data_IF_355929023224
#
_entry.id   IF_355929023224
#
_cell.length_a   1.000
_cell.length_b   1.000
_cell.length_c   1.000
_cell.angle_alpha   90.00
_cell.angle_beta   90.00
_cell.angle_gamma   90.00
#
_symmetry.space_group_name_H-M   'P 1'
#
loop_
_entity.id
_entity.type
_entity.pdbx_description
1 polymer ?
#
# COMPACT_ATOMS: atom_id res chain seq x y z
N UNK A 1 0.15 -11.92 8.45
CA UNK A 1 -0.05 -10.78 7.61
C UNK A 1 0.91 -9.76 8.29
N UNK A 2 -0.11 -9.38 9.82
CA UNK A 2 0.61 -8.42 10.88
C UNK A 2 2.07 -8.18 11.49
N UNK A 3 2.99 -9.62 11.62
CA UNK A 3 4.25 -9.69 12.11
C UNK A 3 4.77 -9.57 10.60
N UNK A 4 5.01 -10.02 9.16
CA UNK A 4 5.83 -9.42 8.41
C UNK A 4 5.75 -8.02 8.16
N UNK A 5 4.29 -7.37 8.26
CA UNK A 5 4.43 -5.74 8.03
C UNK A 5 5.22 -5.26 9.02
N UNK A 6 4.91 -5.37 10.73
CA UNK A 6 6.00 -4.79 11.04
C UNK A 6 7.57 -4.92 11.29
N UNK A 7 8.23 -6.62 10.63
CA UNK A 7 9.39 -6.96 10.38
C UNK A 7 9.78 -5.99 9.07
N UNK A 8 9.07 -5.67 8.20
CA UNK A 8 9.34 -4.68 7.18
C UNK A 8 9.68 -3.77 7.74
N UNK A 9 8.38 -2.79 8.34
CA UNK A 9 9.02 -1.83 9.30
C UNK A 9 9.98 -0.99 9.99
N UNK A 10 10.18 -2.40 10.87
CA UNK A 10 11.73 -2.23 11.55
C UNK A 10 13.16 -2.74 10.64
N UNK A 11 12.48 -3.10 9.37
CA UNK A 11 13.73 -2.86 7.94
C UNK A 11 14.23 -1.76 7.86
N UNK A 12 12.93 -1.24 6.88
CA UNK A 12 12.67 0.20 6.56
C UNK A 12 13.62 1.13 7.54
N UNK A 13 13.44 1.13 8.92
CA UNK A 13 13.95 1.90 10.27
C UNK A 13 15.47 1.59 10.07
N UNK A 14 15.86 0.25 10.36
CA UNK A 14 17.57 0.05 10.59
C UNK A 14 17.83 0.75 9.16
N UNK A 15 17.62 0.52 8.07
CA UNK A 15 18.08 0.73 6.59
C UNK A 15 18.04 2.34 6.72
N UNK A 16 17.20 3.63 6.87
CA UNK A 16 16.95 4.63 7.36
C UNK A 16 18.49 5.19 8.08
N UNK A 17 18.47 4.73 9.53
CA UNK A 17 19.32 5.02 10.30
C UNK A 17 20.97 4.92 9.34
N UNK A 18 21.19 3.49 8.81
CA UNK A 18 22.46 3.78 7.94
C UNK A 18 23.00 4.67 6.90
N UNK A 19 21.67 5.06 6.18
CA UNK A 19 21.34 5.82 4.98
C UNK A 19 21.77 7.36 5.85
N UNK A 20 21.10 7.75 6.91
CA UNK A 20 21.26 8.77 7.42
C UNK A 20 22.46 8.52 7.84
N UNK A 21 23.49 7.63 8.44
CA UNK A 21 25.16 7.74 9.00
C UNK A 21 25.87 7.65 7.87
N UNK A 22 25.39 6.99 6.51
CA UNK A 22 26.60 7.14 5.64
C UNK A 22 26.58 8.22 4.58
N UNK A 23 25.34 8.35 4.29
CA UNK A 23 24.82 9.55 3.37
C UNK A 23 25.12 8.87 2.14
N UNK A 24 24.35 7.69 2.11
CA UNK A 24 24.45 7.01 0.59
C UNK A 24 23.09 6.59 0.40
N UNK A 25 22.76 6.76 -0.78
CA UNK A 25 21.60 6.61 -1.22
C UNK A 25 20.24 5.18 -1.22
N UNK A 26 19.26 5.04 -1.12
CA UNK A 26 18.95 4.23 -0.60
C UNK A 26 18.41 3.02 -2.21
N UNK A 27 19.29 1.94 -2.13
CA UNK A 27 19.56 1.40 -3.47
C UNK A 27 18.53 0.23 -3.12
N UNK A 28 18.49 -0.63 -4.67
CA UNK A 28 17.54 -1.52 -4.80
C UNK A 28 17.72 -2.69 -3.63
N UNK A 29 18.67 -3.33 -3.40
CA UNK A 29 18.84 -4.34 -1.96
C UNK A 29 18.08 -3.75 -0.90
N UNK A 30 18.29 -2.62 -0.66
CA UNK A 30 17.39 -1.81 0.69
C UNK A 30 15.85 -2.15 0.53
N UNK A 31 15.20 -1.98 -0.38
CA UNK A 31 13.74 -1.86 -0.92
C UNK A 31 13.59 -3.51 -0.87
N UNK A 32 14.61 -4.39 -1.48
CA UNK A 32 14.01 -6.17 -1.67
C UNK A 32 14.27 -6.36 -0.51
N UNK A 33 15.41 -6.00 0.77
CA UNK A 33 14.77 -6.23 1.83
C UNK A 33 13.67 -6.38 2.78
N UNK A 34 13.50 -4.90 2.65
CA UNK A 34 11.78 -4.88 3.02
C UNK A 34 10.77 -5.22 2.55
N UNK A 35 10.88 -5.67 1.32
CA UNK A 35 9.93 -6.41 0.51
C UNK A 35 9.93 -7.87 1.09
N UNK A 36 10.80 -8.56 1.22
CA UNK A 36 11.24 -9.87 1.52
C UNK A 36 10.27 -9.95 3.09
N UNK A 37 10.34 -9.24 3.68
CA UNK A 37 9.26 -8.91 5.07
C UNK A 37 8.13 -8.69 5.07
N UNK A 38 8.09 -8.36 3.74
CA UNK A 38 6.71 -7.31 3.35
C UNK A 38 5.45 -9.17 3.18
N UNK A 39 4.51 -9.01 4.21
CA UNK A 39 3.31 -10.08 4.18
C UNK A 39 2.54 -9.75 3.57
N UNK A 40 2.56 -9.55 2.46
CA UNK A 40 1.49 -9.16 1.13
C UNK A 40 0.65 -10.55 1.97
N UNK A 41 -1.06 -9.43 1.58
CA UNK A 41 -2.46 -10.11 1.29
C UNK A 41 -2.54 -10.70 -0.38
N UNK A 42 -3.38 -11.28 -0.07
CA UNK A 42 -4.18 -12.44 -1.21
C UNK A 42 -4.99 -10.99 -1.67
N UNK A 43 -5.31 -10.59 -3.06
CA UNK A 43 -5.66 -9.65 -3.59
C UNK A 43 -6.66 -10.57 -4.58
N UNK A 44 -7.80 -10.75 -4.40
CA UNK A 44 -8.83 -11.51 -5.36
C UNK A 44 -9.86 -10.48 -5.71
N UNK A 45 -9.56 -8.59 -5.58
CA UNK A 45 -10.31 -8.04 -6.86
C UNK A 45 -9.61 -7.69 -7.74
N UNK A 46 -8.53 -7.76 -8.05
CA UNK A 46 -8.01 -7.17 -9.45
C UNK A 46 -8.13 -8.37 -10.14
N UNK A 47 -8.78 -8.85 -10.46
CA UNK A 47 -9.20 -10.08 -11.23
C UNK A 47 -8.50 -9.37 -13.16
N UNK A 48 -8.70 -8.01 -13.04
CA UNK A 48 -8.24 -7.86 -14.71
C UNK A 48 -7.10 -7.95 -14.70
N UNK A 49 -5.72 -8.31 -13.53
CA UNK A 49 -4.54 -8.72 -13.98
C UNK A 49 -4.37 -10.09 -13.25
N UNK A 50 -5.07 -11.07 -13.40
CA UNK A 50 -5.17 -12.27 -13.60
C UNK A 50 -5.21 -13.05 -14.68
N UNK A 51 -4.27 -14.55 -15.06
CA UNK A 51 -4.43 -14.85 -16.21
C UNK A 51 -4.89 -16.02 -15.75
N UNK A 52 -5.90 -16.22 -16.74
CA UNK A 52 -6.37 -17.75 -16.44
C UNK A 52 -6.63 -19.06 -15.58
N UNK A 53 -7.27 -19.15 -14.66
CA UNK A 53 -7.13 -20.20 -14.07
C UNK A 53 -6.41 -19.44 -12.64
N UNK A 54 -5.95 -18.34 -11.94
CA UNK A 54 -5.20 -17.62 -11.43
C UNK A 54 -6.82 -17.01 -10.40
N UNK A 55 -6.54 -17.68 -9.15
CA UNK A 55 -7.77 -16.89 -8.10
C UNK A 55 -7.57 -15.48 -7.34
N UNK A 56 -5.87 -15.36 -7.09
CA UNK A 56 -5.90 -14.48 -6.59
C UNK A 56 -4.17 -13.74 -7.03
N UNK A 57 -3.71 -12.54 -6.53
CA UNK A 57 -2.72 -12.05 -7.16
C UNK A 57 -1.88 -11.43 -5.67
N UNK A 58 -0.79 -11.87 -5.37
CA UNK A 58 0.10 -11.14 -4.28
C UNK A 58 0.16 -9.68 -4.55
N UNK A 59 -0.84 -8.55 -3.87
CA UNK A 59 -0.65 -7.35 -4.84
C UNK A 59 -1.46 -6.11 -3.40
N UNK A 60 -0.62 -5.17 -3.02
CA UNK A 60 -0.73 -3.81 -1.75
C UNK A 60 -0.93 -2.68 -2.45
N UNK A 61 -1.58 -1.76 -2.19
CA UNK A 61 -1.40 -0.50 -2.61
C UNK A 61 -1.39 -0.13 -1.23
N UNK A 62 -0.31 1.03 -1.45
CA UNK A 62 0.20 2.05 -0.24
C UNK A 62 0.21 3.32 -0.79
N UNK A 63 -0.73 4.01 0.13
CA UNK A 63 -1.16 5.73 -0.56
C UNK A 63 -2.73 5.65 -0.60
N UNK A 64 -3.04 6.42 -2.03
CA UNK A 64 -4.90 6.84 -2.23
C UNK A 64 -5.18 6.07 -2.54
N UNK A 65 -6.76 5.11 -1.92
CA UNK A 65 -7.47 4.60 -2.45
C UNK A 65 -9.03 5.28 -2.54
N UNK A 66 -9.19 4.65 -3.80
CA UNK A 66 -10.68 5.87 -4.27
C UNK A 66 -11.82 3.89 -4.09
N UNK A 67 -12.78 4.45 -2.69
CA UNK A 67 -14.11 3.69 -3.06
C UNK A 67 -14.65 3.42 -3.77
N UNK A 68 -15.53 2.77 -3.93
CA UNK A 68 -16.59 2.29 -5.12
C UNK A 68 -17.99 3.98 -5.14
N UNK A 69 -17.72 4.10 -3.84
CA UNK A 69 -18.76 5.20 -3.18
C UNK A 69 -18.33 6.54 -3.79
N UNK A 70 -16.87 6.32 -4.60
CA UNK A 70 -16.34 7.92 -4.78
C UNK A 70 -15.48 8.51 -3.51
N UNK A 71 -15.52 7.82 -2.46
CA UNK A 71 -14.67 8.26 -1.21
C UNK A 71 -13.42 8.28 -1.62
N UNK A 72 -12.47 9.02 -1.18
CA UNK A 72 -10.94 8.59 -0.69
C UNK A 72 -10.53 8.66 0.55
N UNK A 73 -9.75 7.24 0.88
CA UNK A 73 -9.01 7.04 2.00
C UNK A 73 -7.66 6.57 1.71
N UNK A 74 -6.85 6.72 2.79
CA UNK A 74 -5.38 5.99 2.69
C UNK A 74 -5.28 5.10 3.53
N UNK A 75 -4.36 3.99 2.54
CA UNK A 75 -4.84 2.86 3.21
C UNK A 75 -4.07 2.43 4.70
N UNK A 76 -4.98 1.40 5.44
CA UNK A 76 -4.30 1.40 6.52
C UNK A 76 -2.50 1.33 6.92
N UNK A 77 -1.99 -0.02 5.29
CA UNK A 77 -0.61 0.21 4.92
C UNK A 77 -0.11 0.83 5.00
N UNK A 78 -0.45 2.26 4.51
CA UNK A 78 0.61 3.49 4.17
C UNK A 78 0.64 3.79 5.65
N UNK A 79 -0.47 4.27 6.45
CA UNK A 79 -0.73 5.12 7.61
C UNK A 79 0.46 3.72 8.89
N UNK A 80 -0.06 2.70 9.15
CA UNK A 80 0.30 1.73 10.29
C UNK A 80 2.24 1.38 9.53
N UNK A 81 2.51 1.13 8.45
CA UNK A 81 4.02 1.48 8.25
C UNK A 81 4.30 1.90 7.45
N UNK A 82 4.29 3.61 7.84
CA UNK A 82 4.52 4.38 7.03
C UNK A 82 6.34 4.49 6.61
N UNK A 83 7.34 3.98 7.47
CA UNK A 83 8.60 3.80 7.47
C UNK A 83 8.82 2.87 5.63
N UNK A 84 8.02 1.95 6.03
CA UNK A 84 7.73 1.29 4.32
C UNK A 84 7.96 1.69 3.77
N UNK A 85 6.60 2.88 3.47
CA UNK A 85 6.40 3.51 2.31
C UNK A 85 7.23 4.96 2.17
N UNK A 86 7.92 4.97 2.65
CA UNK A 86 8.96 6.37 2.75
C UNK A 86 10.61 5.68 1.95
N UNK A 87 10.66 4.64 2.63
CA UNK A 87 11.83 3.79 2.03
C UNK A 87 12.06 3.94 1.07
N UNK A 88 10.51 3.41 -0.02
CA UNK A 88 10.39 3.35 -1.40
C UNK A 88 10.50 4.78 -2.20
N UNK A 89 9.51 5.59 -1.44
CA UNK A 89 9.32 6.87 -1.97
C UNK A 89 10.92 7.83 -2.09
N UNK A 90 11.79 7.17 -1.41
CA UNK A 90 13.10 7.80 -0.76
C UNK A 90 13.77 7.02 -2.29
N UNK A 91 13.87 5.60 -2.40
CA UNK A 91 14.16 4.96 -3.50
C UNK A 91 13.85 5.79 -4.70
N UNK A 92 12.68 6.31 -4.87
CA UNK A 92 12.55 6.57 -6.24
C UNK A 92 12.92 8.01 -6.81
N UNK A 93 13.28 8.74 -5.40
CA UNK A 93 13.67 10.64 -5.55
C UNK A 93 15.39 10.44 -5.64
N UNK A 94 15.72 9.04 -5.16
CA UNK A 94 17.67 8.67 -5.46
C UNK A 94 17.50 8.13 -6.94
N UNK A 95 16.80 7.35 -7.69
CA UNK A 95 16.89 7.24 -9.04
C UNK A 95 16.07 7.57 -9.76
N UNK A 96 15.55 8.55 -9.77
CA UNK A 96 15.28 9.62 -10.55
C UNK A 96 16.38 10.15 -11.55
N UNK A 97 15.51 10.06 -12.78
CA UNK A 97 16.64 10.75 -13.78
C UNK A 97 17.31 12.05 -13.58
N UNK A 98 18.91 12.69 -13.83
CA UNK A 98 19.16 13.70 -13.52
C UNK A 98 18.19 15.08 -14.73
N UNK A 99 17.96 14.56 -15.55
CA UNK A 99 17.25 15.09 -17.12
C UNK A 99 15.48 14.88 -16.54
N UNK A 100 15.02 14.41 -15.34
CA UNK A 100 13.85 15.03 -14.98
C UNK A 100 13.65 16.29 -14.88
N UNK A 101 13.21 17.09 -14.93
CA UNK A 101 13.00 18.83 -14.21
C UNK A 101 12.21 18.91 -12.83
N UNK A 102 11.12 18.05 -13.14
CA UNK A 102 10.16 17.78 -11.95
C UNK A 102 10.47 16.32 -10.88
N UNK A 103 10.36 16.02 -9.88
CA UNK A 103 9.83 15.28 -9.12
C UNK A 103 8.62 14.09 -9.50
N UNK A 104 8.55 13.42 -9.47
CA UNK A 104 7.59 12.41 -9.95
C UNK A 104 6.91 12.64 -8.97
N UNK A 105 5.53 12.78 -9.45
CA UNK A 105 4.32 13.11 -8.91
C UNK A 105 3.41 11.89 -8.84
N UNK A 106 2.98 11.25 -7.10
CA UNK A 106 1.95 10.61 -7.11
C UNK A 106 1.09 10.43 -6.37
N UNK A 107 0.15 9.68 -6.33
CA UNK A 107 -0.92 9.33 -4.85
C UNK A 107 -0.87 8.02 -4.47
N UNK A 108 -0.27 7.29 -5.50
CA UNK A 108 -0.28 5.40 -4.67
C UNK A 108 0.66 5.00 -5.08
N UNK A 109 1.29 3.28 -4.56
CA UNK A 109 2.47 2.60 -5.25
C UNK A 109 1.27 1.34 -4.98
N UNK A 110 1.33 0.40 -6.61
CA UNK A 110 1.11 -0.53 -5.95
C UNK A 110 2.28 -1.26 -6.17
N UNK A 111 2.71 -2.18 -4.73
CA UNK A 111 3.92 -3.26 -4.50
C UNK A 111 2.83 -4.80 -4.69
N UNK A 112 3.35 -5.02 -5.28
CA UNK A 112 3.37 -6.66 -6.61
C UNK A 112 4.26 -7.48 -5.65
N UNK A 113 3.94 -8.68 -5.70
CA UNK A 113 5.16 -10.13 -5.82
C UNK A 113 4.50 -10.99 -6.53
N UNK A 114 5.32 -11.85 -7.07
CA UNK A 114 5.41 -12.91 -7.95
C UNK A 114 3.83 -13.46 -8.68
N UNK A 115 3.77 -12.65 -9.33
CA UNK A 115 2.89 -12.90 -10.55
C UNK A 115 3.27 -11.92 -11.56
N UNK A 116 2.83 -12.57 -13.01
CA UNK A 116 2.80 -11.63 -14.17
C UNK A 116 1.62 -11.70 -14.58
N UNK A 117 1.73 -9.97 -14.66
CA UNK A 117 0.20 -9.46 -14.95
C UNK A 117 -0.34 -9.96 -16.47
N UNK A 118 -1.81 -10.04 -16.48
CA UNK A 118 -2.77 -10.43 -18.05
C UNK A 118 -2.10 -8.99 -18.52
N UNK A 119 -2.39 -9.18 -19.85
CA UNK A 119 -2.91 -7.91 -20.62
C UNK A 119 -4.34 -7.00 -20.03
N UNK A 120 -3.90 -5.52 -19.49
CA UNK A 120 -4.39 -4.50 -19.35
C UNK A 120 -4.47 -3.42 -19.18
N UNK A 121 -5.41 -2.57 -18.90
CA UNK A 121 -5.44 -1.11 -18.63
C UNK A 121 -5.91 -0.99 -17.04
N UNK A 122 -4.80 0.20 -16.64
CA UNK A 122 -5.05 0.47 -15.44
C UNK A 122 -6.66 1.60 -15.25
N UNK A 123 -7.83 0.63 -14.41
CA UNK A 123 -8.98 1.90 -14.96
C UNK A 123 -8.53 2.47 -13.10
N UNK A 124 -9.41 3.90 -13.93
CA UNK A 124 -8.86 5.05 -12.04
C UNK A 124 -7.57 5.45 -11.93
N UNK A 125 -6.75 5.25 -13.09
CA UNK A 125 -5.73 5.85 -13.06
C UNK A 125 -5.56 7.03 -13.85
N UNK A 126 -4.60 8.22 -13.27
CA UNK A 126 -4.16 9.52 -14.38
C UNK A 126 -3.57 9.21 -15.56
N UNK A 127 -2.87 8.35 -15.79
CA UNK A 127 -2.12 8.20 -17.03
C UNK A 127 -0.76 7.89 -16.51
N UNK A 128 0.11 9.34 -16.43
CA UNK A 128 1.55 8.89 -15.82
C UNK A 128 1.64 7.76 -14.69
N UNK A 129 2.61 7.06 -15.18
CA UNK A 129 3.24 6.08 -14.33
C UNK A 129 4.70 5.62 -14.33
N UNK A 130 5.28 5.57 -13.10
CA UNK A 130 6.52 5.23 -12.76
C UNK A 130 6.43 3.45 -12.62
N UNK A 131 7.46 2.14 -13.10
CA UNK A 131 7.25 1.19 -13.03
C UNK A 131 9.23 0.69 -12.99
N UNK A 132 9.02 -0.27 -11.76
CA UNK A 132 10.14 -0.81 -11.36
C UNK A 132 10.31 -2.46 -11.08
N UNK A 133 10.48 -3.21 -11.62
CA UNK A 133 10.64 -4.76 -11.00
C UNK A 133 12.72 -4.84 -10.18
N UNK A 134 11.88 -5.49 -9.04
CA UNK A 134 13.28 -5.75 -8.36
C UNK A 134 13.11 -6.93 -7.69
N UNK A 135 14.00 -7.48 -7.38
CA UNK A 135 14.62 -8.94 -6.99
C UNK A 135 15.52 -10.14 -8.00
N UNK A 136 15.70 -11.39 -7.94
CA UNK A 136 16.64 -11.97 -8.68
C UNK A 136 15.09 -13.38 -9.33
N UNK A 137 15.43 -12.55 -10.75
CA UNK A 137 14.60 -13.63 -11.80
C UNK A 137 15.02 -13.09 -12.95
N UNK A 138 14.74 -14.32 -13.95
CA UNK A 138 14.87 -14.29 -15.46
C UNK A 138 13.10 -14.14 -16.46
N UNK A 139 13.60 -13.22 -17.47
CA UNK A 139 11.95 -13.28 -18.05
C UNK A 139 11.42 -11.85 -17.25
N UNK A 140 10.03 -12.10 -17.21
CA UNK A 140 9.38 -10.92 -16.36
C UNK A 140 9.62 -9.47 -16.98
N UNK A 141 9.90 -9.37 -18.61
CA UNK A 141 10.04 -8.58 -19.00
C UNK A 141 8.47 -7.52 -19.01
N UNK A 142 8.50 -6.31 -19.25
CA UNK A 142 6.94 -5.52 -19.37
C UNK A 142 6.72 -5.22 -20.98
N UNK A 143 5.63 -6.13 -21.60
CA UNK A 143 4.80 -5.87 -22.61
C UNK A 143 4.22 -4.56 -22.74
N UNK A 144 4.55 -3.37 -23.33
CA UNK A 144 3.73 -2.05 -23.41
C UNK A 144 3.16 -1.85 -25.13
N UNK A 145 1.51 -1.25 -24.73
CA UNK A 145 1.39 -1.12 -25.96
C UNK A 145 1.07 0.68 -26.40
N UNK A 146 2.09 1.22 -26.10
CA UNK A 146 2.36 2.84 -26.44
C UNK A 146 1.16 3.61 -27.31
N UNK A 147 0.40 3.00 -28.06
CA UNK A 147 -0.49 3.84 -29.14
C UNK A 147 -2.27 3.08 -29.01
N UNK A 148 -1.66 2.35 -27.76
CA UNK A 148 -3.12 2.10 -27.31
C UNK A 148 -3.86 2.96 -27.05
N UNK A 149 -5.31 3.19 -27.87
CA UNK A 149 -6.24 3.73 -27.56
C UNK A 149 -7.21 3.33 -27.37
N UNK A 150 -7.79 3.59 -25.85
CA UNK A 150 -9.19 2.81 -25.13
C UNK A 150 -10.31 3.19 -26.17
N UNK A 151 -10.28 3.95 -26.60
CA UNK A 151 -12.26 4.44 -28.09
C UNK A 151 -11.66 3.82 -28.80
N UNK A 152 -10.96 2.59 -29.12
CA UNK A 152 -10.72 1.75 -30.38
C UNK A 152 -11.31 0.98 -30.31
N UNK A 153 -11.34 0.34 -28.95
CA UNK A 153 -12.10 -1.02 -28.48
C UNK A 153 -11.00 -1.39 -27.19
N UNK A 154 -11.36 -2.96 -26.98
CA UNK A 154 -11.12 -3.54 -25.80
C UNK A 154 -9.17 -3.96 -26.38
N UNK A 155 -9.10 -3.91 -25.18
CA UNK A 155 -7.92 -4.10 -25.09
C UNK A 155 -7.09 -5.18 -25.50
N UNK A 156 -7.52 -6.86 -25.84
CA UNK A 156 -7.54 -8.03 -26.73
C UNK A 156 -7.70 -7.88 -27.54
N UNK A 157 -8.33 -6.73 -28.18
CA UNK A 157 -8.76 -6.67 -29.86
C UNK A 157 -7.63 -5.69 -30.45
N UNK A 158 -7.05 -4.65 -29.68
CA UNK A 158 -6.39 -3.38 -30.19
C UNK A 158 -5.05 -3.62 -30.08
N UNK A 159 -4.60 -4.46 -28.48
CA UNK A 159 -3.20 -4.55 -28.12
C UNK A 159 -2.82 -6.09 -29.48
N UNK A 160 -2.09 -6.00 -30.45
CA UNK A 160 -1.41 -7.26 -30.95
C UNK A 160 -0.01 -7.27 -30.65
N UNK A 161 0.02 -8.63 -30.68
CA UNK A 161 1.31 -8.98 -30.12
C UNK A 161 2.80 -8.02 -31.03
N UNK A 162 2.49 -7.87 -32.27
CA UNK A 162 3.72 -7.50 -32.97
C UNK A 162 3.63 -5.58 -32.76
N UNK A 163 2.57 -5.14 -32.30
CA UNK A 163 2.64 -3.84 -31.63
C UNK A 163 3.14 -3.66 -30.45
N UNK A 164 3.58 -4.81 -29.80
CA UNK A 164 4.23 -3.93 -28.45
C UNK A 164 5.68 -3.55 -28.42
N UNK A 165 6.02 -2.87 -27.02
CA UNK A 165 7.29 -2.59 -26.92
C UNK A 165 7.92 -3.50 -25.76
N UNK A 166 8.74 -4.19 -25.64
CA UNK A 166 9.44 -4.72 -24.67
C UNK A 166 10.58 -4.85 -24.06
N UNK A 167 10.13 -4.13 -22.37
CA UNK A 167 11.24 -3.58 -21.52
C UNK A 167 11.66 -4.63 -20.36
N UNK A 168 12.89 -4.77 -20.15
CA UNK A 168 13.43 -4.97 -19.12
C UNK A 168 13.24 -3.93 -17.92
N UNK A 169 12.37 -4.03 -17.05
CA UNK A 169 12.23 -3.41 -16.29
C UNK A 169 13.12 -3.84 -14.35
N UNK A 170 13.37 -4.48 -14.93
CA UNK A 170 14.65 -4.87 -13.80
C UNK A 170 15.67 -4.44 -13.65
N UNK A 171 16.27 -3.84 -15.25
CA UNK A 171 17.72 -2.83 -15.70
C UNK A 171 16.67 -1.68 -15.47
N UNK A 172 15.97 -1.26 -15.82
CA UNK A 172 15.60 -0.03 -16.62
C UNK A 172 14.18 0.81 -15.09
N UNK A 173 14.44 1.92 -15.08
CA UNK A 173 13.25 2.97 -14.64
C UNK A 173 12.39 3.12 -16.10
N UNK A 174 11.02 2.82 -15.74
CA UNK A 174 9.82 3.75 -16.88
C UNK A 174 8.76 4.31 -16.27
N UNK A 175 8.89 5.03 -17.64
CA UNK A 175 7.54 6.20 -16.86
C UNK A 175 6.84 5.59 -18.33
N UNK A 176 5.57 5.25 -18.29
CA UNK A 176 4.55 5.37 -19.34
C UNK A 176 3.14 5.56 -19.13
N UNK A 177 2.22 5.70 -19.44
CA UNK A 177 0.83 5.99 -19.32
C UNK A 177 0.22 4.57 -18.95
N UNK A 178 -0.06 4.73 -17.77
CA UNK A 178 -0.83 3.18 -17.51
C UNK A 178 -2.37 2.97 -18.00
N UNK A 179 -2.86 3.94 -18.35
CA UNK A 179 -4.53 3.67 -19.15
C UNK A 179 -4.33 2.82 -20.69
N UNK A 180 -2.86 2.59 -21.12
CA UNK A 180 -2.81 1.91 -22.09
C UNK A 180 -2.54 0.40 -21.78
N UNK A 181 -2.51 -0.54 -22.94
CA UNK A 181 -2.40 -1.64 -23.12
C UNK A 181 -0.84 -2.18 -22.18
N UNK A 182 -0.89 -3.15 -21.09
CA UNK A 182 0.06 -3.55 -20.44
C UNK A 182 -0.13 -5.46 -19.75
N UNK A 183 1.44 -5.79 -20.03
CA UNK A 183 1.29 -7.28 -19.43
C UNK A 183 2.79 -7.23 -19.01
N UNK A 184 3.14 -8.44 -18.58
CA UNK A 184 4.26 -9.25 -18.01
C UNK A 184 4.58 -10.86 -18.88
N UNK A 185 5.89 -10.88 -18.98
CA UNK A 185 5.74 -12.00 -19.69
C UNK A 185 6.02 -12.93 -17.98
N UNK A 186 6.10 -14.20 -18.59
CA UNK A 186 6.45 -15.03 -17.68
C UNK A 186 8.04 -15.20 -16.60
N UNK A 187 8.07 -15.44 -15.79
CA UNK A 187 9.48 -15.83 -15.39
C UNK A 187 9.47 -16.77 -14.16
N UNK A 188 10.93 -16.83 -14.33
CA UNK A 188 11.35 -17.75 -12.92
C UNK A 188 12.19 -17.08 -11.90
N UNK A 189 11.93 -17.47 -10.51
CA UNK A 189 12.46 -16.35 -9.49
C UNK A 189 11.78 -15.82 -8.50
N UNK A 190 12.69 -14.68 -7.84
CA UNK A 190 11.89 -13.76 -6.97
C UNK A 190 11.53 -12.49 -7.33
N UNK A 191 10.42 -11.90 -7.87
CA UNK A 191 10.12 -11.02 -8.38
C UNK A 191 9.07 -10.10 -7.52
N UNK A 192 9.81 -8.75 -7.60
CA UNK A 192 8.84 -7.71 -7.30
C UNK A 192 8.68 -6.39 -8.00
N UNK A 193 7.14 -5.94 -7.81
CA UNK A 193 7.33 -4.38 -8.72
C UNK A 193 6.95 -3.25 -7.85
N UNK A 194 7.16 -2.61 -8.24
CA UNK A 194 6.90 -1.22 -7.85
C UNK A 194 6.10 -0.21 -8.71
N UNK A 195 5.02 -0.19 -8.86
CA UNK A 195 4.13 0.98 -9.77
C UNK A 195 3.68 2.38 -9.04
N UNK A 196 4.09 3.42 -9.46
CA UNK A 196 3.98 4.56 -8.72
C UNK A 196 3.32 5.08 -9.88
N UNK A 197 1.60 5.59 -9.07
CA UNK A 197 0.60 6.16 -10.34
C UNK A 197 -0.21 7.02 -9.01
N UNK A 198 -1.11 7.69 -10.11
CA UNK A 198 -1.79 9.15 -9.42
C UNK A 198 -3.42 8.25 -9.47
N UNK A 199 -4.26 8.27 -8.82
CA UNK A 199 -5.45 7.36 -8.69
C UNK A 199 -6.20 8.63 -8.98
N UNK A 200 -7.13 8.47 -10.35
CA UNK A 200 -8.18 8.69 -11.00
C UNK A 200 -9.27 10.13 -9.89
N UNK A 201 -9.30 9.93 -8.69
CA UNK A 201 -9.85 10.42 -7.66
C UNK A 201 -8.84 11.24 -6.93
N UNK A 202 -7.69 11.83 -6.98
CA UNK A 202 -6.94 12.51 -6.20
C UNK A 202 -7.05 14.01 -5.92
N UNK A 203 -8.06 14.93 -6.24
CA UNK A 203 -8.70 15.56 -6.20
C UNK A 203 -9.48 15.75 -4.86
N UNK A 204 -9.94 14.67 -5.05
CA UNK A 204 -10.90 14.78 -3.65
C UNK A 204 -10.02 14.82 -1.98
N UNK A 205 -9.14 14.14 -2.23
CA UNK A 205 -8.19 14.11 -1.01
C UNK A 205 -8.40 15.87 -0.47
N UNK A 206 -8.64 15.98 0.95
CA UNK A 206 -8.61 16.92 1.43
C UNK A 206 -7.25 17.19 1.68
N UNK A 207 -7.11 18.48 2.69
CA UNK A 207 -5.64 18.96 3.20
C UNK A 207 -5.25 18.14 4.39
N UNK A 208 -6.38 17.68 5.28
CA UNK A 208 -5.75 16.21 6.57
C UNK A 208 -5.11 15.23 5.65
N UNK A 209 -5.60 14.33 4.88
CA UNK A 209 -5.76 13.47 3.56
C UNK A 209 -4.02 13.37 3.33
N UNK A 210 -3.42 15.02 2.63
CA UNK A 210 -2.90 15.52 1.50
C UNK A 210 -1.91 15.28 2.60
N UNK A 211 -2.02 15.97 3.77
CA UNK A 211 -0.74 16.18 4.81
C UNK A 211 -0.58 14.55 5.13
N UNK A 212 -1.20 13.84 5.67
CA UNK A 212 -1.06 12.40 6.24
C UNK A 212 -0.08 11.04 5.35
N UNK A 213 -0.84 12.02 3.80
CA UNK A 213 -0.14 11.11 2.59
C UNK A 213 1.12 11.33 2.74
N UNK A 214 1.57 12.69 2.20
CA UNK A 214 2.69 13.73 2.65
C UNK A 214 3.99 13.26 3.97
N UNK A 215 3.33 13.13 4.98
CA UNK A 215 4.19 12.61 5.64
C UNK A 215 4.90 10.77 5.61
N UNK A 216 4.17 10.25 4.69
CA UNK A 216 4.63 9.10 4.13
C UNK A 216 5.49 9.16 3.17
N UNK A 217 6.02 9.98 2.94
CA UNK A 217 6.83 10.74 2.05
C UNK A 217 6.39 10.39 0.39
N UNK A 218 5.26 10.19 -0.03
CA UNK A 218 4.71 10.68 -1.19
C UNK A 218 4.68 12.21 -1.83
N UNK A 219 5.27 11.74 -2.71
CA UNK A 219 4.95 13.49 -3.44
C UNK A 219 3.79 13.96 -4.21
N UNK A 220 2.42 14.07 -3.31
CA UNK A 220 1.19 13.82 -3.85
C UNK A 220 1.26 15.04 -4.78
N UNK A 221 0.16 14.43 -5.92
CA UNK A 221 0.06 15.70 -6.99
C UNK A 221 -0.23 17.13 -6.78
N UNK A 222 -0.14 17.70 -7.58
CA UNK A 222 -0.98 18.96 -7.80
C UNK A 222 -1.46 19.19 -9.83
N UNK A 223 -2.06 20.00 -9.71
CA UNK A 223 -2.93 19.71 -11.32
C UNK A 223 -1.10 20.15 -12.11
N UNK A 224 -0.52 21.55 -11.78
CA UNK A 224 0.53 21.95 -12.51
C UNK A 224 1.63 20.45 -12.61
N UNK A 225 1.66 19.75 -11.54
CA UNK A 225 2.39 18.87 -11.66
C UNK A 225 2.37 17.69 -12.88
N UNK A 226 0.71 16.99 -12.39
CA UNK A 226 -0.03 16.18 -13.32
C UNK A 226 0.36 16.41 -14.90
N UNK A 227 0.09 17.99 -15.09
CA UNK A 227 0.07 18.40 -16.85
C UNK A 227 1.56 18.46 -17.38
N UNK A 228 2.21 18.47 -16.48
CA UNK A 228 3.94 18.81 -16.78
C UNK A 228 4.14 16.85 -17.37
N UNK A 229 3.84 15.66 -16.21
CA UNK A 229 4.37 14.50 -16.66
C UNK A 229 3.13 14.07 -17.60
N UNK A 230 1.76 14.52 -17.65
CA UNK A 230 0.96 14.15 -19.08
C UNK A 230 1.29 14.39 -19.85
N UNK A 231 2.11 16.18 -20.35
CA UNK A 231 2.84 16.52 -21.46
C UNK A 231 4.08 15.78 -21.71
N UNK A 232 4.50 14.97 -21.23
CA UNK A 232 5.63 14.05 -21.48
C UNK A 232 5.58 12.57 -22.10
N UNK A 233 3.99 12.59 -22.05
CA UNK A 233 3.25 11.40 -22.70
C UNK A 233 2.89 11.78 -24.28
N UNK A 234 2.94 11.28 -25.17
CA UNK A 234 1.81 11.79 -26.83
C UNK A 234 0.75 10.78 -25.93
N UNK A 235 -0.32 11.81 -26.95
CA UNK A 235 -1.34 11.16 -26.79
C UNK A 235 -1.42 9.77 -27.90
N UNK A 236 -2.11 8.46 -27.70
CA UNK A 236 -2.54 7.32 -28.43
C UNK A 236 -2.85 7.25 -29.31
N UNK A 237 -2.87 7.05 -30.79
CA UNK A 237 -3.54 7.57 -31.85
C UNK A 237 -3.99 6.37 -32.55
N UNK A 238 -4.28 5.27 -31.57
CA UNK A 238 -4.39 3.51 -31.81
C UNK A 238 -3.27 3.24 -32.84
N UNK A 239 -3.49 1.50 -33.41
CA UNK A 239 -2.95 0.97 -34.11
C UNK A 239 -3.44 0.93 -35.99
N UNK A 240 -2.88 2.10 -36.54
CA UNK A 240 -3.51 2.84 -38.07
C UNK A 240 -2.62 2.16 -38.63
N UNK A 241 -2.53 1.09 -39.75
CA UNK A 241 -2.15 0.24 -40.61
C UNK A 241 -1.39 1.89 -41.42
N UNK A 242 -0.83 2.74 -41.35
CA UNK A 242 -0.64 4.00 -42.26
C UNK A 242 0.67 4.04 -41.66
N UNK A 243 1.69 3.60 -43.43
CA UNK A 243 3.12 4.12 -43.36
C UNK A 243 3.25 5.19 -43.51
N UNK A 244 4.21 6.06 -42.26
CA UNK A 244 4.86 6.86 -42.35
C UNK A 244 5.12 7.90 -41.57
N UNK A 245 4.32 8.14 -40.19
CA UNK A 245 4.38 8.73 -38.71
C UNK A 245 5.59 8.75 -38.40
N UNK A 246 6.55 9.43 -38.25
CA UNK A 246 7.61 9.22 -36.94
C UNK A 246 7.44 8.94 -35.88
N UNK A 247 7.31 7.89 -35.32
CA UNK A 247 6.98 7.34 -34.09
C UNK A 247 7.74 7.84 -32.88
N UNK A 248 7.34 8.81 -32.15
CA UNK A 248 7.76 9.52 -31.01
C UNK A 248 7.40 8.81 -29.84
N UNK A 249 8.77 8.12 -28.87
CA UNK A 249 8.33 7.64 -27.73
C UNK A 249 7.31 7.99 -26.69
N UNK A 250 6.07 7.32 -26.64
CA UNK A 250 5.17 7.26 -25.64
C UNK A 250 5.62 7.46 -24.08
N UNK A 251 6.83 6.31 -23.63
CA UNK A 251 6.69 6.38 -22.75
C UNK A 251 8.89 6.94 -22.85
N UNK A 252 9.30 6.88 -21.74
CA UNK A 252 10.64 7.18 -20.86
C UNK A 252 11.24 6.04 -20.30
N UNK A 253 12.69 5.81 -20.72
CA UNK A 253 13.25 4.73 -20.31
C UNK A 253 14.31 4.88 -19.93
N UNK A 254 14.93 5.12 -18.31
CA UNK A 254 16.34 5.18 -17.99
C UNK A 254 16.52 3.97 -17.38
N UNK A 255 17.77 4.10 -18.20
CA UNK A 255 19.05 2.91 -17.54
C UNK A 255 19.56 3.25 -16.23
N UNK A 256 19.54 2.27 -15.22
CA UNK A 256 19.32 2.46 -13.84
C UNK A 256 20.90 1.79 -13.98
N UNK A 257 21.67 2.76 -13.16
CA UNK A 257 23.34 1.73 -13.14
C UNK A 257 23.31 0.32 -12.02
N UNK A 258 24.20 -0.71 -12.97
CA UNK A 258 24.19 -1.64 -12.26
C UNK A 258 23.95 -1.48 -11.06
N UNK A 259 23.76 -2.56 -10.26
CA UNK A 259 23.52 -2.57 -8.33
C UNK A 259 24.98 -2.70 -8.40
N UNK A 260 25.82 -2.13 -7.73
CA UNK A 260 27.11 -1.88 -6.89
C UNK A 260 26.51 -2.42 -5.72
N UNK A 261 28.22 -3.18 -5.12
CA UNK A 261 28.03 -3.53 -3.62
C UNK A 261 27.81 -2.46 -2.84
N UNK A 262 26.95 -2.56 -1.87
CA UNK A 262 26.13 -1.55 -0.81
C UNK A 262 27.45 -0.79 -0.52
N UNK A 263 27.23 0.61 -0.28
CA UNK A 263 28.55 1.40 0.62
C UNK A 263 28.42 1.55 2.02
N UNK A 264 27.12 0.86 1.93
CA UNK A 264 26.95 0.94 3.75
C UNK A 264 26.75 -1.10 3.94
N UNK A 265 25.97 -1.24 4.99
CA UNK A 265 25.37 -2.58 5.76
C UNK A 265 24.12 -3.64 4.40
N UNK A 266 24.99 -4.75 4.28
CA UNK A 266 24.13 -5.20 3.51
C UNK A 266 23.03 -5.64 4.12
N UNK A 267 21.50 -5.49 4.36
CA UNK A 267 20.17 -5.50 5.05
C UNK A 267 19.68 -6.77 4.22
N UNK A 268 20.20 -7.31 3.02
CA UNK A 268 19.73 -8.35 2.88
C UNK A 268 20.17 -9.84 3.17
N UNK A 269 21.14 -9.92 4.05
CA UNK A 269 21.59 -10.83 4.84
C UNK A 269 20.81 -11.07 5.65
N UNK A 270 21.33 -12.34 5.96
CA UNK A 270 20.21 -13.19 7.03
C UNK A 270 20.76 -12.61 8.74
N UNK A 271 21.65 -11.97 8.88
CA UNK A 271 21.83 -11.70 10.21
C UNK A 271 21.28 -9.86 10.53
N UNK A 272 20.78 -9.15 9.41
CA UNK A 272 19.97 -8.07 9.15
C UNK A 272 18.74 -8.53 9.17
N UNK A 273 18.26 -9.36 8.46
CA UNK A 273 16.70 -9.83 8.40
C UNK A 273 16.51 -10.52 9.74
N UNK A 274 17.31 -11.44 10.41
CA UNK A 274 17.36 -11.71 11.97
C UNK A 274 17.46 -10.78 13.11
N UNK A 275 18.01 -9.52 12.69
CA UNK A 275 17.83 -8.36 13.45
C UNK A 275 16.68 -7.82 13.13
N UNK A 276 16.12 -7.85 12.39
CA UNK A 276 14.83 -7.09 11.95
C UNK A 276 13.28 -7.80 12.45
N UNK A 277 13.80 -9.03 12.38
CA UNK A 277 12.63 -9.83 13.15
C UNK A 277 12.35 -9.64 14.56
N UNK A 278 13.91 -9.74 14.86
CA UNK A 278 13.65 -9.80 16.46
C UNK A 278 13.53 -8.37 16.92
N UNK A 279 14.21 -7.48 16.15
CA UNK A 279 13.81 -5.73 16.70
C UNK A 279 11.98 -5.70 16.52
N UNK A 280 11.29 -5.91 15.76
CA UNK A 280 10.21 -6.24 15.85
C UNK A 280 9.36 -6.05 16.78
N UNK A 281 9.55 -7.19 17.79
CA UNK A 281 8.92 -7.76 18.54
C UNK A 281 9.74 -7.36 19.73
N UNK A 282 11.09 -6.79 19.94
CA UNK A 282 11.78 -5.84 20.99
C UNK A 282 11.18 -4.86 21.30
N UNK A 283 9.93 -4.03 20.57
CA UNK A 283 9.67 -2.79 20.65
C UNK A 283 8.93 -2.23 22.24
N UNK A 284 9.74 -1.87 23.19
CA UNK A 284 9.64 -1.32 24.58
C UNK A 284 9.01 -2.52 25.51
N UNK A 285 9.66 -3.05 26.33
CA UNK A 285 9.31 -2.63 27.31
C UNK A 285 9.21 -0.95 27.57
N UNK A 286 8.19 -0.37 27.46
CA UNK A 286 8.08 0.75 27.83
C UNK A 286 7.75 0.61 29.18
N UNK A 287 8.32 1.84 29.87
CA UNK A 287 7.81 1.62 31.25
C UNK A 287 6.60 1.90 31.33
N UNK A 288 5.60 1.29 31.15
CA UNK A 288 4.28 1.15 31.63
C UNK A 288 4.35 0.92 32.91
N UNK A 289 3.33 1.80 33.36
CA UNK A 289 3.23 1.95 34.73
C UNK A 289 1.95 1.38 35.55
N UNK A 290 2.03 0.02 36.52
CA UNK A 290 0.66 -0.70 36.85
C UNK A 290 0.41 0.62 37.41
N UNK A 291 0.44 1.65 37.80
CA UNK A 291 -0.12 2.70 38.47
C UNK A 291 -0.63 3.86 37.60
N UNK A 292 -1.18 4.09 37.39
CA UNK A 292 -2.00 4.94 36.55
C UNK A 292 -3.41 5.96 37.50
N UNK A 293 -2.64 7.26 38.17
CA UNK A 293 -3.38 7.99 38.72
C UNK A 293 -4.93 8.76 37.70
N UNK A 294 -4.47 8.77 36.38
CA UNK A 294 -5.64 9.31 35.43
C UNK A 294 -6.73 8.34 35.21
N UNK A 295 -7.43 9.36 35.35
CA UNK A 295 -9.26 8.70 35.04
C UNK A 295 -9.44 8.80 33.32
N UNK A 296 -9.06 9.51 32.96
CA UNK A 296 -9.35 10.24 31.60
C UNK A 296 -8.17 9.51 30.40
N UNK A 297 -8.30 9.05 29.67
CA UNK A 297 -7.56 8.42 28.30
C UNK A 297 -7.65 8.66 27.38
N UNK A 298 -6.59 9.68 26.53
CA UNK A 298 -6.89 10.15 25.15
C UNK A 298 -5.86 9.61 24.23
N UNK A 299 -5.57 8.21 24.63
CA UNK A 299 -5.27 7.34 23.32
C UNK A 299 -5.00 6.24 23.76
N UNK A 300 -4.27 5.06 22.66
CA UNK A 300 -4.36 3.63 23.36
C UNK A 300 -3.07 3.24 22.09
N UNK A 301 -2.41 2.23 22.96
CA UNK A 301 -1.56 1.39 21.66
C UNK A 301 -1.62 0.18 22.11
N UNK A 302 -1.25 -0.58 21.02
CA UNK A 302 -1.97 -2.12 20.80
C UNK A 302 -0.28 -2.92 20.43
N UNK A 303 0.56 -3.51 21.32
CA UNK A 303 1.64 -3.81 20.98
C UNK A 303 1.62 -5.44 20.99
N UNK A 304 2.56 -5.87 20.26
CA UNK A 304 2.88 -7.31 20.18
C UNK A 304 4.64 -7.57 20.34
N UNK A 305 4.59 -8.60 21.52
CA UNK A 305 6.08 -9.26 21.77
C UNK A 305 6.11 -10.66 21.55
N UNK A 306 7.32 -11.36 21.68
CA UNK A 306 7.39 -12.49 21.57
C UNK A 306 7.81 -12.91 23.27
N UNK A 307 6.89 -13.61 23.65
CA UNK A 307 7.68 -14.05 25.08
C UNK A 307 8.42 -14.97 25.25
N UNK A 308 9.01 -15.31 26.37
CA UNK A 308 10.16 -15.69 26.91
C UNK A 308 10.55 -17.38 26.40
N UNK A 309 9.17 -18.08 26.02
CA UNK A 309 8.87 -19.22 25.56
C UNK A 309 8.47 -19.42 23.99
N UNK A 310 8.77 -18.11 23.18
CA UNK A 310 8.63 -18.31 22.02
C UNK A 310 6.93 -17.91 21.74
N UNK A 311 5.99 -18.07 22.25
CA UNK A 311 4.92 -17.32 22.08
C UNK A 311 4.22 -16.55 21.30
N UNK A 312 3.69 -16.01 20.63
CA UNK A 312 3.12 -14.82 20.36
C UNK A 312 2.32 -13.71 21.59
N UNK A 313 3.19 -12.58 21.71
CA UNK A 313 1.72 -11.73 23.24
C UNK A 313 1.57 -10.50 22.25
N UNK A 314 0.18 -9.99 23.25
CA UNK A 314 -0.54 -8.96 22.99
C UNK A 314 -0.34 -8.10 24.27
N UNK A 315 0.15 -6.66 24.02
CA UNK A 315 -0.19 -5.94 24.93
C UNK A 315 -1.24 -4.85 24.85
N UNK A 316 -1.96 -4.16 25.14
CA UNK A 316 -2.76 -3.27 25.32
C UNK A 316 -2.75 -2.11 26.49
N UNK A 317 -1.88 -0.96 26.00
CA UNK A 317 -2.18 0.44 26.91
C UNK A 317 -2.85 1.54 26.71
N UNK A 318 -3.16 2.03 27.43
CA UNK A 318 -4.11 3.44 27.43
C UNK A 318 -3.08 4.56 27.52
N UNK A 319 -2.98 5.26 27.81
CA UNK A 319 -2.56 6.76 27.70
C UNK A 319 -3.40 8.06 28.42
N UNK A 320 -3.13 8.42 29.31
CA UNK A 320 -4.26 9.16 30.16
C UNK A 320 -3.50 10.58 30.08
N UNK A 321 -4.18 10.92 30.21
CA UNK A 321 -4.16 12.58 30.10
C UNK A 321 -2.85 13.53 30.67
N UNK A 322 -1.90 12.63 31.66
CA UNK A 322 -0.88 13.16 32.15
C UNK A 322 0.11 12.64 30.90
N UNK A 323 -0.03 11.77 29.84
CA UNK A 323 0.68 11.00 28.91
C UNK A 323 1.30 10.51 29.65
N UNK A 324 1.22 9.48 30.40
CA UNK A 324 1.71 8.28 30.94
C UNK A 324 1.16 7.11 30.38
N UNK A 325 1.57 6.19 30.25
CA UNK A 325 0.75 4.99 29.92
C UNK A 325 0.36 3.84 31.23
N UNK A 326 -0.83 3.26 31.06
CA UNK A 326 -0.91 2.11 31.63
C UNK A 326 -1.24 0.75 31.01
N UNK A 327 -1.21 -0.22 31.33
CA UNK A 327 -0.84 -1.35 30.80
C UNK A 327 -2.33 -2.00 31.41
N UNK A 328 -3.26 -2.34 30.42
CA UNK A 328 -4.82 -2.62 31.06
C UNK A 328 -5.24 -4.10 30.08
N UNK A 329 -4.61 -4.62 29.29
CA UNK A 329 -4.38 -6.15 28.80
C UNK A 329 -2.81 -6.49 28.49
N UNK A 330 -2.74 -7.75 29.00
CA UNK A 330 -1.34 -8.38 28.52
C UNK A 330 -1.81 -10.11 28.35
N UNK A 331 -1.89 -10.39 27.83
CA UNK A 331 -1.99 -11.72 27.08
C UNK A 331 -0.70 -12.46 25.76
N UNK A 332 -0.84 -14.15 26.17
CA UNK A 332 -0.12 -14.59 25.18
C UNK A 332 -0.66 -15.66 24.47
N UNK A 333 -0.71 -16.38 23.47
CA UNK A 333 -1.40 -17.01 22.66
C UNK A 333 -1.04 -18.57 23.56
N UNK A 334 -2.35 -18.98 23.29
CA UNK A 334 -2.16 -20.18 24.45
C UNK A 334 -1.41 -21.43 23.39
N UNK A 335 -0.98 -21.56 23.11
CA UNK A 335 -0.08 -22.29 22.11
C UNK A 335 0.80 -21.51 21.09
N UNK A 336 1.94 -21.79 20.68
CA UNK A 336 3.18 -21.60 20.21
C UNK A 336 2.76 -21.40 18.37
N UNK A 337 2.76 -20.31 17.90
CA UNK A 337 1.76 -20.64 16.84
C UNK A 337 0.58 -20.33 16.34
N UNK A 338 -0.32 -20.94 17.78
CA UNK A 338 -1.88 -20.98 17.71
C UNK A 338 -2.87 -19.69 17.32
N UNK A 339 -2.19 -19.26 17.25
CA UNK A 339 -3.05 -17.61 17.38
C UNK A 339 -4.15 -17.25 18.10
N UNK A 340 -4.36 -17.93 18.73
CA UNK A 340 -5.73 -17.93 19.73
C UNK A 340 -5.27 -17.17 21.12
N UNK A 341 -5.93 -16.53 21.13
CA UNK A 341 -5.78 -15.57 22.49
C UNK A 341 -6.47 -15.08 23.50
N UNK A 342 -6.55 -14.98 24.66
CA UNK A 342 -7.51 -14.46 25.73
C UNK A 342 -7.59 -13.57 26.38
N UNK A 343 -8.13 -11.96 25.47
CA UNK A 343 -8.37 -11.08 26.11
C UNK A 343 -9.09 -10.56 27.28
N UNK A 344 -8.29 -10.32 28.68
CA UNK A 344 -9.08 -9.58 29.53
C UNK A 344 -8.54 -8.45 30.17
N UNK A 345 -9.33 -7.85 30.34
CA UNK A 345 -8.62 -6.98 31.47
C UNK A 345 -8.45 -6.73 32.45
N UNK A 346 -6.85 -6.49 32.80
CA UNK A 346 -6.30 -6.57 34.22
C UNK A 346 -6.50 -6.06 34.88
N UNK A 347 -7.25 -6.88 36.30
CA UNK A 347 -7.67 -6.72 37.52
C UNK A 347 -6.83 -5.21 38.31
N UNK A 348 -6.01 -4.96 38.01
CA UNK A 348 -5.15 -3.76 38.80
C UNK A 348 -5.68 -2.61 38.06
N UNK A 349 -6.34 -2.16 37.12
CA UNK A 349 -6.68 -1.65 35.74
C UNK A 349 -8.79 -1.34 36.31
N UNK A 350 -8.73 -0.14 37.10
CA UNK A 350 -10.25 0.15 38.04
C UNK A 350 -11.42 0.79 36.95
N UNK A 351 -10.85 1.19 35.56
CA UNK A 351 -11.85 1.97 34.40
C UNK A 351 -12.43 1.16 33.55
N UNK A 352 -13.31 1.06 33.19
CA UNK A 352 -13.87 0.57 32.30
C UNK A 352 -14.61 -0.18 32.55
N UNK A 353 -15.57 -0.85 31.34
CA UNK A 353 -16.01 -2.12 31.67
C UNK A 353 -15.58 -3.45 31.34
N UNK A 354 -16.00 -4.52 32.48
CA UNK A 354 -15.27 -5.24 31.76
C UNK A 354 -14.47 -6.04 30.82
N UNK A 355 -13.78 -6.54 29.82
CA UNK A 355 -13.35 -7.33 29.16
C UNK A 355 -12.72 -8.93 29.35
N UNK A 356 -13.59 -9.62 28.30
CA UNK A 356 -13.13 -10.60 28.39
C UNK A 356 -13.38 -11.59 26.82
N UNK A 357 -12.49 -11.49 26.13
CA UNK A 357 -12.82 -12.17 24.65
C UNK A 357 -11.92 -12.79 23.95
N UNK A 358 -12.17 -14.13 23.25
CA UNK A 358 -10.99 -13.98 22.34
C UNK A 358 -10.79 -13.72 20.96
N UNK A 359 -11.36 -12.36 20.90
CA UNK A 359 -11.42 -11.66 19.50
C UNK A 359 -10.87 -10.06 20.12
N UNK A 360 -9.46 -9.78 19.13
CA UNK A 360 -8.88 -8.50 19.18
C UNK A 360 -10.20 -7.11 18.80
N UNK A 361 -11.12 -8.07 18.06
CA UNK A 361 -11.57 -6.82 17.65
C UNK A 361 -12.99 -5.95 18.43
N UNK A 362 -13.09 -6.88 19.51
CA UNK A 362 -13.88 -6.70 21.12
C UNK A 362 -12.88 -5.60 21.83
N UNK A 363 -11.47 -5.71 21.84
CA UNK A 363 -10.20 -5.57 22.36
C UNK A 363 -10.84 -3.63 21.92
N UNK A 364 -10.77 -3.17 20.48
CA UNK A 364 -10.72 -2.18 20.14
C UNK A 364 -12.37 -1.55 20.11
N UNK A 365 -13.18 -2.01 20.50
CA UNK A 365 -14.37 -1.44 20.64
C UNK A 365 -14.57 -0.94 22.31
N UNK A 366 -13.87 -1.90 23.09
CA UNK A 366 -13.77 -1.91 24.63
C UNK A 366 -12.63 -0.38 25.22
N UNK A 367 -11.49 -0.35 24.41
CA UNK A 367 -10.62 0.66 23.99
C UNK A 367 -11.20 1.82 23.31
N UNK A 368 -12.21 1.76 22.96
CA UNK A 368 -13.18 2.53 22.21
C UNK A 368 -14.11 3.85 23.29
N UNK A 369 -14.75 2.93 23.83
CA UNK A 369 -15.70 2.79 25.20
C UNK A 369 -14.87 3.54 26.17
N UNK A 370 -13.20 3.91 26.10
CA UNK A 370 -12.67 4.37 27.42
C UNK A 370 -11.69 5.77 26.68
N UNK A 371 -11.12 5.44 25.75
CA UNK A 371 -10.57 5.95 25.49
C UNK A 371 -11.63 7.83 24.32
N UNK A 372 -11.50 8.87 25.27
CA UNK A 372 -12.31 9.82 24.77
C UNK A 372 -11.60 10.42 23.91
N UNK A 373 -12.37 10.32 22.32
CA UNK A 373 -11.82 11.09 21.43
C UNK A 373 -10.94 12.48 21.78
N UNK A 374 -9.59 12.69 21.83
CA UNK A 374 -9.11 13.89 22.28
C UNK A 374 -9.60 15.07 20.93
N UNK A 375 -9.86 16.02 22.15
CA UNK A 375 -10.37 17.48 21.73
C UNK A 375 -9.72 18.34 20.68
N UNK A 376 -8.28 17.27 21.12
CA UNK A 376 -7.50 18.04 19.77
C UNK A 376 -7.05 17.34 18.59
N UNK A 377 -7.66 16.90 17.81
CA UNK A 377 -8.05 16.87 16.30
C UNK A 377 -9.33 16.23 15.54
N UNK A 378 -9.75 17.71 15.20
CA UNK A 378 -10.96 17.81 14.52
C UNK A 378 -10.63 17.15 13.22
N UNK A 379 -9.90 16.72 13.02
CA UNK A 379 -9.95 15.57 11.76
C UNK A 379 -9.77 13.66 12.08
N UNK A 380 -11.20 13.55 12.77
CA UNK A 380 -11.35 11.62 13.07
C UNK A 380 -11.51 11.46 11.53
N UNK A 381 -10.55 10.51 10.78
CA UNK A 381 -10.56 9.46 9.73
C UNK A 381 -11.89 9.03 9.98
N UNK A 382 -12.98 9.47 9.43
CA UNK A 382 -14.14 8.68 9.09
C UNK A 382 -14.10 7.47 8.41
N UNK A 383 -14.18 6.30 9.61
CA UNK A 383 -14.35 5.12 9.05
C UNK A 383 -15.94 5.45 8.78
N UNK A 384 -16.26 4.63 7.17
CA UNK A 384 -17.46 4.59 6.49
C UNK A 384 -18.00 4.00 7.25
N UNK A 385 -18.85 5.06 8.23
CA UNK A 385 -20.44 4.42 8.90
C UNK A 385 -21.51 3.99 7.45
N UNK A 386 -21.55 2.52 7.64
CA UNK A 386 -22.26 2.29 6.65
C UNK A 386 -23.55 2.75 7.33
N UNK A 387 -24.11 3.60 6.82
CA UNK A 387 -25.85 3.89 6.99
C UNK A 387 -26.43 2.70 7.01
N UNK A 388 -27.30 2.49 8.32
CA UNK A 388 -28.24 1.07 8.63
C UNK A 388 -29.23 2.19 7.41
N UNK A 389 -30.00 1.88 6.38
CA UNK A 389 -30.71 2.11 5.97
C UNK A 389 -32.11 1.58 7.32
N UNK A 390 -32.92 3.19 7.35
CA UNK A 390 -34.03 2.85 8.50
C UNK A 390 -35.03 2.17 7.13
N UNK A 391 -35.72 0.65 7.63
CA UNK A 391 -36.86 0.34 7.41
C UNK A 391 -38.06 1.70 6.83
N UNK A 392 -38.38 1.94 5.79
CA UNK A 392 -39.35 2.32 5.51
C UNK A 392 -40.19 0.95 4.76
N UNK A 393 -41.77 1.34 5.43
CA UNK A 393 -43.11 0.56 5.62
C UNK A 393 -43.20 0.34 4.40
N UNK A 394 -43.91 -0.80 3.54
CA UNK A 394 -43.93 -0.79 2.65
C UNK A 394 -45.02 -0.45 1.88
N UNK A 395 -44.81 0.43 0.83
CA UNK A 395 -45.68 0.98 -0.21
C UNK A 395 -46.14 -0.32 -1.07
N UNK A 396 -47.98 -0.14 -1.63
CA UNK A 396 -48.62 -0.50 -2.42
C UNK A 396 -47.54 -1.10 -3.52
N UNK A 397 -48.53 -1.98 -4.31
CA UNK A 397 -48.15 -2.95 -5.72
C UNK A 397 -48.45 -1.98 -6.62
N UNK A 398 -47.80 -1.88 -7.61
CA UNK A 398 -48.70 -1.21 -8.76
C UNK A 398 -49.26 -1.98 -9.20
N UNK A 399 -50.77 -0.82 -9.76
CA UNK A 399 -51.71 -1.27 -10.54
C UNK A 399 -50.77 -1.95 -12.20
N UNK A 400 -51.44 -3.02 -12.65
CA UNK A 400 -51.23 -3.39 -13.83
C UNK A 400 -51.81 -2.59 -15.02
N UNK A 401 -51.20 -1.92 -15.87
CA UNK A 401 -52.00 -1.00 -17.30
C UNK A 401 -51.91 -1.98 -17.80
N UNK A 402 -53.26 -2.17 -18.61
CA UNK A 402 -53.24 -3.20 -19.62
C UNK A 402 -52.64 -2.42 -21.10
N UNK A 403 -52.84 -3.42 -21.82
CA UNK A 403 -52.35 -3.55 -23.22
C UNK A 403 -53.92 -3.25 -24.19
N UNK A 404 -54.29 -2.31 -25.10
CA UNK A 404 -54.93 -2.25 -25.72
C UNK A 404 -54.89 -3.04 -27.20
N UNK A 405 -55.41 -3.35 -27.58
CA UNK A 405 -55.26 -3.80 -28.79
C UNK A 405 -56.72 -3.40 -29.93
N UNK A 406 -56.18 -3.66 -31.02
CA UNK A 406 -57.45 -2.76 -32.07
C UNK A 406 -56.06 -1.28 -32.75
N UNK A 407 -56.26 -1.29 -34.12
CA UNK A 407 -56.67 -2.13 -35.00
C UNK A 407 -55.71 -1.53 -36.07
#
# INVERSE_FOLDING_TARGET
MRAGRIQAQEMAKLIFEDVRKTGRKVSDRDVLAVLRLWAFKNNDNRQNVMKEGVTFVHSDTLGLLAGRDGSVLVTAATTNYKEVTQIICKWLEDHTPKDLKNKFCFSSINVNSGYAAALHRDANNEGPSMIKALGKFSGGELNYWGEDDKSKGTVEKVCQHEDRLTVDICENLLLFDGNRGHSVEEFEGERFSLVFFTNGQYRKADATLQAGIKDCGINFPTENSMDYFKAMMDKPIGYVRSASAPKRSTQKIWRQPPERKPAGADFTSEAKMKLARTSAFKRSETEWSTECSDTEFIDSNIDHYIAADGRRGVRVCLVGASGKSVLVVDTVEDRKCGGHYKYEKLETFPHGPSLSSHRIADVRDWISAIVKPGRSKAGGTKRCLRNKATAAEPSAPPTKRARGAGA
#
